data_IF_519767603952
#
_entry.id   IF_519767603952
#
_cell.length_a   1.000
_cell.length_b   1.000
_cell.length_c   1.000
_cell.angle_alpha   90.00
_cell.angle_beta   90.00
_cell.angle_gamma   90.00
#
_symmetry.space_group_name_H-M   'P 1'
#
loop_
_entity.id
_entity.type
_entity.pdbx_description
1 polymer ?
#
# COMPACT_ATOMS: atom_id res chain seq x y z
N UNK A 1 0.59 8.09 39.81
CA UNK A 1 0.57 6.33 39.50
C UNK A 1 0.37 6.41 38.31
N UNK A 2 0.87 5.64 37.72
CA UNK A 2 1.37 5.65 35.90
C UNK A 2 -0.06 4.91 35.03
N UNK A 3 -0.13 5.34 33.83
CA UNK A 3 -0.80 4.92 32.98
C UNK A 3 -0.31 4.96 31.48
N UNK A 4 0.85 4.52 31.26
CA UNK A 4 1.61 4.52 29.59
C UNK A 4 1.20 2.73 29.25
N UNK A 5 0.07 2.46 29.13
CA UNK A 5 -0.54 1.09 28.51
C UNK A 5 -0.56 1.32 27.16
N UNK A 6 -0.40 2.75 26.54
CA UNK A 6 -1.17 2.88 25.06
C UNK A 6 -0.20 2.62 24.07
N UNK A 7 0.88 1.84 24.18
CA UNK A 7 2.20 1.46 23.58
C UNK A 7 2.44 0.44 22.87
N UNK A 8 1.78 -0.44 22.47
CA UNK A 8 1.65 -1.71 21.53
C UNK A 8 1.15 -2.67 20.68
N UNK A 9 0.09 -1.65 20.46
CA UNK A 9 -1.24 -2.04 19.19
C UNK A 9 -0.26 -1.56 17.77
N UNK A 10 0.10 -1.68 16.54
CA UNK A 10 0.38 -1.62 15.34
C UNK A 10 -0.61 -0.74 15.01
N UNK A 11 -0.32 0.52 14.90
CA UNK A 11 -1.23 1.83 13.71
C UNK A 11 -1.18 0.96 12.54
N UNK A 12 -2.53 1.38 11.94
CA UNK A 12 -2.94 0.99 10.41
C UNK A 12 -3.10 2.11 9.53
N UNK A 13 -2.95 2.32 8.80
CA UNK A 13 -3.44 3.54 7.84
C UNK A 13 -4.55 2.87 6.61
N UNK A 14 -5.74 3.11 6.79
CA UNK A 14 -6.40 2.84 5.71
C UNK A 14 -7.19 3.94 4.91
N UNK A 15 -6.59 4.41 3.69
CA UNK A 15 -6.54 5.14 2.73
C UNK A 15 -8.25 5.25 2.54
N UNK A 16 -8.65 6.42 2.14
CA UNK A 16 -9.90 6.84 1.99
C UNK A 16 -9.76 7.25 0.59
N UNK A 17 -11.18 7.26 0.27
CA UNK A 17 -11.45 8.43 -1.10
C UNK A 17 -11.83 9.75 -0.77
N UNK A 18 -11.31 10.41 -2.02
CA UNK A 18 -10.78 11.70 -2.24
C UNK A 18 -9.70 12.09 -2.24
N UNK A 19 -8.63 12.19 -3.20
CA UNK A 19 -7.76 12.07 -3.45
C UNK A 19 -7.35 13.82 -3.82
N UNK A 20 -6.79 14.93 -3.38
CA UNK A 20 -6.58 15.87 -3.46
C UNK A 20 -5.19 16.04 -4.38
N UNK A 21 -5.05 16.82 -5.04
CA UNK A 21 -3.61 17.37 -5.65
C UNK A 21 -2.69 18.25 -4.84
N UNK A 22 -1.75 18.80 -4.08
CA UNK A 22 -1.27 19.79 -3.39
C UNK A 22 0.19 19.87 -3.98
N UNK A 23 0.31 20.62 -4.80
CA UNK A 23 1.15 21.12 -5.68
C UNK A 23 2.04 19.81 -6.24
N UNK A 24 3.28 19.32 -6.07
CA UNK A 24 3.84 18.00 -6.43
C UNK A 24 3.22 16.82 -5.39
N UNK A 25 2.58 16.56 -4.61
CA UNK A 25 1.91 16.02 -3.76
C UNK A 25 0.20 15.81 -4.05
N UNK A 26 0.23 14.44 -3.40
CA UNK A 26 -1.34 13.75 -3.22
C UNK A 26 -1.98 14.04 -2.08
N UNK A 27 -2.46 14.90 -1.06
CA UNK A 27 -3.76 14.69 -0.08
C UNK A 27 -4.32 13.32 -0.28
N UNK A 28 -4.28 12.33 0.53
CA UNK A 28 -5.39 11.68 0.62
C UNK A 28 -5.82 11.57 2.11
N UNK A 29 -7.01 11.56 2.38
CA UNK A 29 -7.67 11.10 4.11
C UNK A 29 -7.62 9.86 4.10
N UNK A 30 -6.87 9.56 5.52
CA UNK A 30 -6.79 8.46 5.94
C UNK A 30 -7.62 7.79 6.97
N UNK A 31 -7.97 6.90 7.29
CA UNK A 31 -8.31 6.28 8.63
C UNK A 31 -7.43 5.70 9.48
N UNK A 32 -7.41 6.61 10.99
CA UNK A 32 -6.03 5.99 11.68
C UNK A 32 -6.87 4.60 12.39
N UNK A 33 -6.20 3.34 12.45
CA UNK A 33 -6.82 2.48 13.42
C UNK A 33 -5.92 1.66 14.37
N UNK A 34 -5.99 1.23 15.29
CA UNK A 34 -5.33 0.30 16.10
C UNK A 34 -5.83 -0.46 16.27
N UNK A 35 -5.67 -1.97 16.10
CA UNK A 35 -6.20 -3.36 15.47
C UNK A 35 -7.49 -3.23 15.18
N UNK A 36 -8.69 -3.38 15.54
CA UNK A 36 -10.01 -3.36 14.70
C UNK A 36 -10.56 -2.18 15.19
N UNK A 37 -10.15 -1.12 15.57
CA UNK A 37 -11.16 -0.06 16.18
C UNK A 37 -10.39 1.52 15.79
N UNK A 38 -11.30 2.25 15.31
CA UNK A 38 -11.13 2.97 14.40
C UNK A 38 -10.74 4.37 15.57
N UNK A 39 -9.25 4.91 15.12
CA UNK A 39 -9.23 5.51 16.65
C UNK A 39 -8.85 7.35 16.15
N UNK A 40 -9.35 7.61 15.15
CA UNK A 40 -9.26 9.27 14.01
C UNK A 40 -8.89 9.03 12.59
N UNK A 41 -8.90 10.11 12.34
CA UNK A 41 -8.85 10.59 10.86
C UNK A 41 -7.58 11.50 10.59
N UNK A 42 -6.92 11.47 9.43
CA UNK A 42 -5.79 11.85 9.07
C UNK A 42 -5.52 12.07 7.88
N UNK A 43 -4.70 13.28 7.79
CA UNK A 43 -4.12 13.12 5.70
C UNK A 43 -3.06 12.99 5.95
N UNK A 44 -2.65 12.06 4.71
CA UNK A 44 -1.58 11.28 3.97
C UNK A 44 -1.46 12.09 2.89
N UNK A 45 0.28 12.70 3.13
CA UNK A 45 0.64 13.60 1.65
C UNK A 45 1.29 12.32 1.27
N UNK A 46 1.25 11.84 -0.06
CA UNK A 46 2.57 11.02 -0.97
C UNK A 46 2.72 11.84 -2.12
N UNK A 47 4.11 11.70 -2.44
CA UNK A 47 4.89 12.18 -3.55
C UNK A 47 4.01 11.85 -4.73
N UNK A 48 4.39 11.98 -5.68
CA UNK A 48 4.25 11.45 -7.27
C UNK A 48 5.04 10.09 -7.28
N UNK A 49 6.10 10.57 -6.53
CA UNK A 49 7.41 9.08 -6.74
C UNK A 49 6.57 8.00 -6.01
N UNK A 50 6.39 8.36 -4.87
CA UNK A 50 5.34 7.42 -3.72
C UNK A 50 4.27 6.73 -4.45
N UNK A 51 3.31 7.61 -4.78
CA UNK A 51 1.89 7.26 -5.72
C UNK A 51 2.51 6.28 -6.90
N UNK A 52 3.57 6.19 -7.59
CA UNK A 52 3.90 5.49 -8.39
C UNK A 52 4.44 4.06 -7.74
N UNK A 53 4.90 4.19 -6.82
CA UNK A 53 5.08 3.08 -5.96
C UNK A 53 3.82 2.16 -5.48
N UNK A 54 3.40 2.59 -4.95
CA UNK A 54 1.81 2.31 -4.98
C UNK A 54 1.33 1.57 -6.13
N UNK A 55 0.63 2.57 -7.12
CA UNK A 55 0.56 2.16 -8.20
C UNK A 55 1.31 0.33 -8.86
N UNK A 56 2.63 0.82 -9.34
CA UNK A 56 3.07 -0.42 -9.18
C UNK A 56 3.11 -1.68 -8.16
N UNK A 57 3.03 -1.38 -6.70
CA UNK A 57 2.75 -2.87 -6.24
C UNK A 57 1.26 -3.02 -5.86
N UNK A 58 -0.08 -2.20 -6.21
CA UNK A 58 -1.82 -1.87 -6.33
C UNK A 58 -1.66 -3.11 -7.95
N UNK A 59 -1.36 -2.54 -8.86
CA UNK A 59 -1.09 -3.44 -10.17
C UNK A 59 -0.14 -4.72 -10.12
N UNK A 60 1.02 -4.42 -9.41
CA UNK A 60 1.39 -6.17 -9.24
C UNK A 60 0.41 -7.47 -8.67
N UNK A 61 -0.21 -6.58 -6.93
CA UNK A 61 -0.86 -7.46 -6.64
C UNK A 61 -2.31 -8.10 -7.10
N UNK A 62 -2.52 -6.80 -8.03
CA UNK A 62 -3.91 -7.23 -8.79
C UNK A 62 -3.93 -8.42 -9.57
N UNK A 63 -2.41 -8.17 -10.42
CA UNK A 63 -2.06 -9.16 -11.81
C UNK A 63 -1.50 -10.62 -11.31
N UNK A 64 -1.63 -10.54 -9.78
CA UNK A 64 -0.92 -11.69 -8.82
C UNK A 64 -2.54 -12.51 -8.82
N UNK A 65 -3.43 -11.85 -8.43
CA UNK A 65 -4.89 -12.06 -7.97
C UNK A 65 -5.40 -12.54 -9.41
N UNK A 66 -5.44 -11.81 -10.39
CA UNK A 66 -6.40 -12.31 -11.50
C UNK A 66 -5.42 -13.32 -12.40
N UNK A 67 -4.21 -13.19 -12.25
CA UNK A 67 -3.79 -14.06 -12.79
C UNK A 67 -2.29 -15.15 -12.16
N UNK A 68 -2.56 -15.78 -10.96
CA UNK A 68 -1.75 -16.28 -9.98
C UNK A 68 -1.39 -17.41 -11.02
N UNK A 69 0.38 -17.49 -10.61
CA UNK A 69 1.43 -17.63 -11.21
C UNK A 69 1.74 -17.45 -13.06
N UNK A 70 1.04 -16.74 -13.22
CA UNK A 70 1.68 -15.90 -14.28
C UNK A 70 2.92 -15.51 -14.50
N UNK A 71 3.89 -14.88 -13.31
CA UNK A 71 4.97 -14.06 -13.17
C UNK A 71 6.29 -15.40 -13.40
N UNK A 72 5.67 -16.38 -12.60
CA UNK A 72 6.51 -18.06 -13.10
C UNK A 72 6.23 -18.20 -13.84
N UNK A 73 5.21 -18.59 -14.77
CA UNK A 73 5.45 -19.19 -15.95
C UNK A 73 6.45 -17.99 -17.08
N UNK A 74 5.90 -17.00 -16.85
CA UNK A 74 7.17 -15.67 -17.87
C UNK A 74 8.73 -15.19 -17.31
N UNK A 75 8.95 -15.78 -16.05
CA UNK A 75 10.01 -16.43 -15.77
C UNK A 75 10.50 -17.95 -16.04
N UNK A 76 9.65 -18.74 -16.36
CA UNK A 76 10.27 -20.24 -16.60
C UNK A 76 10.13 -19.75 -18.14
N UNK A 77 9.54 -19.60 -19.11
CA UNK A 77 9.73 -19.13 -20.33
C UNK A 77 11.01 -18.90 -20.65
N UNK A 78 11.27 -17.16 -20.11
CA UNK A 78 12.46 -16.72 -20.21
C UNK A 78 13.77 -17.87 -19.80
N UNK A 79 13.84 -18.67 -18.81
CA UNK A 79 14.88 -19.08 -18.55
C UNK A 79 14.88 -20.57 -19.69
N UNK A 80 13.60 -20.89 -19.98
CA UNK A 80 14.06 -21.97 -21.25
C UNK A 80 13.86 -21.10 -22.54
N UNK A 81 13.76 -19.85 -22.84
CA UNK A 81 14.54 -19.08 -23.95
C UNK A 81 15.69 -18.82 -23.77
N UNK A 82 16.46 -18.58 -22.52
CA UNK A 82 17.44 -18.04 -22.16
C UNK A 82 18.70 -19.56 -21.98
N UNK A 83 18.27 -20.47 -21.88
CA UNK A 83 19.25 -21.70 -21.51
C UNK A 83 20.39 -21.74 -20.90
N UNK A 84 20.17 -21.91 -19.58
CA UNK A 84 20.87 -22.27 -18.23
C UNK A 84 20.59 -23.56 -17.63
#
# INVERSE_FOLDING_TARGET
MSDHRYEELPRSLRLTHGVRREGEQFAIGALVFRGAVQIGTTEVLLSINDASVINAQLTRLLNEQAFPGMEERARQRRRERWGY
#
